data_IF_092626299665
#
_entry.id   IF_092626299665
#
_cell.length_a   1.000
_cell.length_b   1.000
_cell.length_c   1.000
_cell.angle_alpha   90.00
_cell.angle_beta   90.00
_cell.angle_gamma   90.00
#
_symmetry.space_group_name_H-M   'P 1'
#
loop_
_entity.id
_entity.type
_entity.pdbx_description
1 polymer ?
#
# COMPACT_ATOMS: atom_id res chain seq x y z
N UNK A 1 15.92 13.78 15.22
CA UNK A 1 14.18 13.25 14.51
C UNK A 1 13.22 14.16 14.85
N UNK A 2 12.58 14.60 13.44
CA UNK A 2 11.25 15.42 13.59
C UNK A 2 10.49 14.47 13.97
N UNK A 3 9.86 14.73 15.42
CA UNK A 3 8.90 13.93 16.08
C UNK A 3 7.28 14.44 14.93
N UNK A 4 6.91 13.86 14.53
CA UNK A 4 5.62 13.29 13.14
C UNK A 4 4.67 13.64 14.57
N UNK A 5 3.67 14.55 14.09
CA UNK A 5 2.50 14.91 15.06
C UNK A 5 1.96 13.45 15.03
N UNK A 6 1.00 13.20 15.78
CA UNK A 6 -0.54 11.84 15.92
C UNK A 6 -1.00 12.61 15.09
N UNK A 7 -2.12 11.66 14.44
CA UNK A 7 -3.18 11.66 13.99
C UNK A 7 -4.25 12.95 14.93
N UNK A 8 -4.75 13.06 13.91
CA UNK A 8 -6.21 13.85 15.00
C UNK A 8 -6.78 13.19 15.90
N UNK A 9 -7.27 11.87 15.78
CA UNK A 9 -7.51 10.80 16.47
C UNK A 9 -6.60 9.96 17.38
N UNK A 10 -5.45 10.62 17.37
CA UNK A 10 -3.96 10.28 18.72
C UNK A 10 -3.37 9.12 17.80
N UNK A 11 -3.88 8.82 16.85
CA UNK A 11 -2.64 7.87 16.27
C UNK A 11 -1.13 8.08 16.00
N UNK A 12 -0.64 7.15 15.90
CA UNK A 12 1.01 6.71 15.55
C UNK A 12 0.44 6.85 13.78
N UNK A 13 1.52 8.07 13.67
CA UNK A 13 1.91 8.87 12.01
C UNK A 13 2.26 7.14 11.54
N UNK A 14 3.21 7.03 11.63
CA UNK A 14 3.88 5.79 11.20
C UNK A 14 3.08 4.56 11.28
N UNK A 15 2.37 4.34 12.34
CA UNK A 15 1.63 3.13 12.24
C UNK A 15 0.55 3.14 11.07
N UNK A 16 0.02 4.95 11.15
CA UNK A 16 -1.48 4.47 9.88
C UNK A 16 -0.62 4.70 8.55
N UNK A 17 0.30 5.13 8.35
CA UNK A 17 1.04 5.27 6.65
C UNK A 17 1.50 3.73 6.58
N UNK A 18 1.63 3.03 7.65
CA UNK A 18 2.42 1.69 7.42
C UNK A 18 1.03 0.79 7.17
N UNK A 19 0.11 0.97 7.80
CA UNK A 19 -1.04 0.15 8.03
C UNK A 19 -1.85 0.67 6.76
N UNK A 20 -1.91 1.91 6.22
CA UNK A 20 -2.88 2.23 5.08
C UNK A 20 -2.52 1.49 3.51
N UNK A 21 -0.83 1.59 3.30
CA UNK A 21 -0.13 0.83 2.38
C UNK A 21 -0.17 -0.42 2.34
N UNK A 22 -0.39 -1.08 3.57
CA UNK A 22 -0.21 -2.59 3.81
C UNK A 22 -1.82 -3.23 3.57
N UNK A 23 -3.07 -2.70 3.87
CA UNK A 23 -4.30 -2.90 3.25
C UNK A 23 -4.32 -2.52 1.86
N UNK A 24 -3.96 -1.27 1.23
CA UNK A 24 -4.10 -1.20 0.11
C UNK A 24 -3.35 -2.36 -1.03
N UNK A 25 -2.39 -3.27 -0.45
CA UNK A 25 -1.13 -4.10 -0.91
C UNK A 25 -2.53 -5.62 -0.76
N UNK A 26 -3.04 -5.44 0.28
CA UNK A 26 -4.03 -6.97 0.18
C UNK A 26 -5.88 -6.50 0.09
N UNK A 27 -6.31 -5.70 -0.80
CA UNK A 27 -6.97 -5.07 -1.34
C UNK A 27 -8.12 -4.29 -0.33
N UNK A 28 -7.63 -4.03 1.09
CA UNK A 28 -8.51 -3.76 1.67
C UNK A 28 -9.17 -2.02 1.42
N UNK A 29 -10.01 -1.92 0.79
CA UNK A 29 -10.50 -0.61 0.52
C UNK A 29 -10.81 0.06 1.70
N UNK A 30 -11.35 -0.58 2.67
CA UNK A 30 -12.45 0.06 3.38
C UNK A 30 -11.30 0.41 4.49
N UNK A 31 -10.21 -0.89 5.21
CA UNK A 31 -9.19 0.07 5.95
C UNK A 31 -8.49 0.91 5.79
N UNK A 32 -7.76 0.61 4.04
CA UNK A 32 -7.16 1.53 3.14
C UNK A 32 -7.78 3.28 3.26
N UNK A 33 -8.97 3.21 3.05
CA UNK A 33 -9.83 4.63 2.98
C UNK A 33 -9.99 4.75 4.38
N UNK A 34 -9.98 4.16 5.45
CA UNK A 34 -10.53 5.26 6.79
C UNK A 34 -8.71 5.69 7.21
N UNK A 35 -7.66 5.42 6.80
CA UNK A 35 -6.46 5.23 7.20
C UNK A 35 -5.74 6.96 6.81
N UNK A 36 -6.16 6.88 5.02
CA UNK A 36 -6.18 8.06 4.02
C UNK A 36 -6.72 8.86 4.39
N UNK A 37 -7.79 8.74 4.91
CA UNK A 37 -8.71 10.06 5.48
C UNK A 37 -8.54 10.64 6.55
N UNK A 38 -7.88 9.86 7.20
CA UNK A 38 -7.62 10.21 8.58
C UNK A 38 -6.07 10.92 8.76
N UNK A 39 -5.04 10.06 7.43
CA UNK A 39 -3.75 11.11 7.23
C UNK A 39 -4.45 12.47 6.57
N UNK A 40 -5.58 13.00 6.11
CA UNK A 40 -5.75 13.86 4.80
C UNK A 40 -6.47 14.50 6.22
N UNK A 41 -7.52 14.04 6.98
CA UNK A 41 -7.92 14.85 7.59
C UNK A 41 -6.79 15.66 9.04
N UNK A 42 -6.21 14.88 9.24
CA UNK A 42 -5.04 15.01 10.26
C UNK A 42 -3.52 16.26 9.14
N UNK A 43 -3.58 16.66 8.17
CA UNK A 43 -3.11 17.77 7.42
C UNK A 43 -1.84 16.84 6.63
N UNK A 44 -1.90 15.91 6.52
CA UNK A 44 -1.02 14.45 5.70
C UNK A 44 -1.54 14.88 4.45
N UNK A 45 -2.03 15.38 3.95
CA UNK A 45 -2.35 15.00 2.81
C UNK A 45 -1.84 15.28 1.10
N UNK A 46 -0.91 15.67 1.03
CA UNK A 46 0.58 15.87 0.24
C UNK A 46 1.22 14.11 0.75
N UNK A 47 1.44 14.10 1.85
CA UNK A 47 2.02 12.52 2.04
C UNK A 47 1.25 11.56 1.60
N UNK A 48 -0.06 11.41 1.71
CA UNK A 48 -0.90 10.38 0.96
C UNK A 48 -0.95 10.11 -0.15
N UNK A 49 -0.86 11.10 -0.50
CA UNK A 49 -0.48 11.31 -2.20
C UNK A 49 0.23 10.94 -2.87
N UNK A 50 1.86 10.95 -2.08
CA UNK A 50 3.21 10.56 -2.43
C UNK A 50 3.16 9.07 -1.88
N UNK A 51 2.77 9.02 -1.15
CA UNK A 51 2.19 7.31 -0.73
C UNK A 51 1.37 6.56 -1.37
N UNK A 52 0.26 7.14 -1.80
CA UNK A 52 -0.39 6.17 -2.99
C UNK A 52 0.18 6.08 -4.42
N UNK A 53 1.20 7.39 -4.80
CA UNK A 53 2.46 7.02 -5.78
C UNK A 53 3.07 5.83 -6.05
N UNK A 54 3.91 6.14 -4.47
CA UNK A 54 4.55 4.79 -4.33
C UNK A 54 4.08 3.37 -4.64
N UNK A 55 3.10 3.27 -3.48
CA UNK A 55 1.99 2.19 -3.94
C UNK A 55 1.75 1.66 -5.57
N UNK A 56 1.07 2.56 -5.86
CA UNK A 56 0.95 2.29 -7.21
C UNK A 56 1.66 1.76 -8.39
N UNK A 57 3.23 2.20 -8.08
CA UNK A 57 4.33 1.48 -8.80
C UNK A 57 5.01 0.30 -8.26
N UNK A 58 5.10 0.47 -6.93
CA UNK A 58 5.35 -1.01 -6.22
C UNK A 58 4.63 -1.97 -6.09
N UNK A 59 3.12 -2.32 -5.79
CA UNK A 59 2.47 -2.97 -5.36
C UNK A 59 1.38 -3.48 -6.36
N UNK A 60 1.01 -2.47 -7.51
CA UNK A 60 -0.03 -2.55 -8.25
C UNK A 60 0.42 -2.81 -10.03
N UNK A 61 0.02 -4.04 -10.42
CA UNK A 61 0.30 -3.98 -12.01
C UNK A 61 -0.49 -3.08 -12.93
N UNK A 62 0.19 -2.47 -14.20
CA UNK A 62 0.09 -1.82 -15.03
C UNK A 62 0.08 -0.23 -15.15
N UNK A 63 -0.72 0.14 -15.50
CA UNK A 63 -0.75 1.97 -15.84
C UNK A 63 -1.38 2.65 -14.59
N UNK A 64 -1.68 2.02 -13.56
CA UNK A 64 -2.44 2.83 -12.39
C UNK A 64 -2.04 4.20 -12.19
N UNK A 65 -0.33 4.15 -12.13
CA UNK A 65 0.39 5.29 -11.65
C UNK A 65 -0.18 6.77 -12.43
N UNK A 66 -0.56 6.37 -13.85
CA UNK A 66 -0.99 7.75 -14.34
C UNK A 66 -2.47 7.94 -13.88
N UNK A 67 -3.36 7.28 -13.59
CA UNK A 67 -4.47 7.18 -13.45
C UNK A 67 -3.93 8.13 -11.64
N UNK A 68 -3.40 7.63 -10.66
CA UNK A 68 -3.22 8.33 -9.49
C UNK A 68 -2.69 9.83 -9.86
N UNK A 69 -1.76 9.77 -10.67
CA UNK A 69 -1.21 11.37 -11.06
C UNK A 69 -2.66 12.08 -11.94
N UNK A 70 -3.07 11.39 -12.39
CA UNK A 70 -4.61 12.55 -12.96
C UNK A 70 -5.59 12.57 -12.05
N UNK A 71 -5.84 12.17 -10.65
CA UNK A 71 -6.96 12.19 -9.45
C UNK A 71 -5.76 13.01 -8.64
N UNK A 72 -4.42 13.70 -8.26
CA UNK A 72 -4.26 14.19 -7.90
C UNK A 72 -3.99 15.52 -8.75
N UNK A 73 -4.13 15.63 -9.95
CA UNK A 73 -4.40 16.70 -11.01
C UNK A 73 -5.49 17.64 -10.80
N UNK A 74 -6.40 16.61 -11.13
CA UNK A 74 -8.23 17.34 -10.08
C UNK A 74 -8.11 17.64 -8.87
N UNK A 75 -7.70 16.75 -8.12
CA UNK A 75 -7.61 17.59 -6.61
C UNK A 75 -6.68 18.38 -6.51
N UNK A 76 -5.69 19.14 -7.08
CA UNK A 76 -4.82 20.17 -7.42
C UNK A 76 -5.77 21.54 -7.84
N UNK A 77 -6.46 20.93 -8.93
CA UNK A 77 -7.13 21.97 -9.64
C UNK A 77 -8.40 22.43 -8.83
N UNK A 78 -8.78 21.93 -8.08
CA UNK A 78 -10.17 22.08 -7.51
C UNK A 78 -9.57 22.80 -5.80
N UNK A 79 -8.55 22.35 -5.69
CA UNK A 79 -7.69 23.43 -4.46
C UNK A 79 -6.65 24.50 -5.07
N UNK A 80 -6.27 24.73 -6.54
CA UNK A 80 -5.64 25.47 -6.46
C UNK A 80 -6.06 27.13 -6.17
N UNK A 81 -6.62 27.63 -5.45
CA UNK A 81 -6.59 28.89 -4.46
C UNK A 81 -7.46 28.51 -3.09
N UNK A 82 -7.40 27.52 -2.72
CA UNK A 82 -7.80 26.88 -1.72
C UNK A 82 -6.92 27.15 -0.62
N UNK A 83 -6.69 27.68 0.65
CA UNK A 83 -6.04 27.53 1.65
C UNK A 83 -5.54 25.62 1.93
N UNK A 84 -4.57 25.40 2.32
CA UNK A 84 -4.51 23.79 2.93
C UNK A 84 -5.50 23.05 3.47
N UNK A 85 -5.38 23.78 4.73
CA UNK A 85 -6.40 24.00 5.90
C UNK A 85 -7.49 23.65 5.55
N UNK A 86 -8.36 23.91 4.43
CA UNK A 86 -9.53 24.17 4.07
C UNK A 86 -9.55 22.97 2.75
N UNK A 87 -8.79 22.40 2.13
CA UNK A 87 -8.96 21.68 1.19
C UNK A 87 -10.03 20.70 0.88
N UNK A 88 -10.58 21.12 0.16
CA UNK A 88 -11.43 19.54 -1.16
C UNK A 88 -11.15 18.78 -1.68
N UNK A 89 -11.92 17.67 -1.88
CA UNK A 89 -11.13 16.80 -3.03
C UNK A 89 -10.79 15.32 -2.22
N UNK A 90 -11.35 15.12 -1.18
CA UNK A 90 -11.37 13.67 -0.40
C UNK A 90 -11.58 12.51 -1.25
N UNK A 91 -12.49 13.04 -2.18
CA UNK A 91 -12.77 11.89 -2.87
C UNK A 91 -11.89 11.22 -4.03
N UNK A 92 -11.29 11.96 -4.81
CA UNK A 92 -10.25 11.77 -5.14
C UNK A 92 -9.33 10.96 -4.92
N UNK A 93 -9.10 10.95 -3.43
CA UNK A 93 -8.10 10.10 -2.77
C UNK A 93 -8.60 8.56 -2.52
N UNK A 94 -10.26 8.81 -2.12
CA UNK A 94 -11.11 7.83 -2.20
C UNK A 94 -11.15 6.84 -3.45
N UNK A 95 -11.60 7.37 -4.46
CA UNK A 95 -11.18 6.75 -5.90
C UNK A 95 -9.97 6.09 -6.04
N UNK A 96 -8.69 6.71 -5.66
CA UNK A 96 -7.19 6.60 -5.87
C UNK A 96 -7.25 5.03 -5.26
N UNK A 97 -7.74 5.10 -3.89
CA UNK A 97 -7.50 3.92 -3.30
C UNK A 97 -8.21 2.60 -3.68
N UNK A 98 -9.87 2.92 -3.75
CA UNK A 98 -10.47 1.77 -4.22
C UNK A 98 -10.02 0.90 -5.97
N UNK A 99 -9.31 1.82 -6.74
CA UNK A 99 -8.47 1.33 -7.90
C UNK A 99 -7.65 0.99 -7.29
N UNK A 100 -6.28 1.26 -6.67
CA UNK A 100 -5.42 0.10 -6.05
C UNK A 100 -5.41 -0.90 -5.41
N UNK A 101 -6.59 -1.11 -4.37
CA UNK A 101 -7.29 -1.89 -3.84
C UNK A 101 -7.29 -3.01 -4.78
N UNK A 102 -8.43 -2.39 -5.57
CA UNK A 102 -8.96 -3.40 -6.71
C UNK A 102 -8.15 -3.68 -7.43
N UNK A 103 -6.84 -3.46 -8.03
CA UNK A 103 -5.67 -3.78 -8.90
C UNK A 103 -5.28 -5.54 -8.62
N UNK A 104 -5.09 -5.86 -9.51
CA UNK A 104 -4.43 -7.22 -10.15
C UNK A 104 -3.08 -6.78 -9.51
N UNK A 105 -2.11 -6.97 -8.52
CA UNK A 105 -1.21 -7.00 -7.66
C UNK A 105 0.27 -7.22 -8.30
N UNK A 106 1.09 -6.91 -8.27
CA UNK A 106 2.32 -6.82 -9.02
C UNK A 106 3.23 -6.43 -7.98
N UNK A 107 5.00 -6.89 -7.63
CA UNK A 107 5.98 -6.42 -7.07
C UNK A 107 7.02 -6.58 -7.66
N UNK A 108 6.68 -6.82 -9.45
CA UNK A 108 7.84 -6.96 -9.87
C UNK A 108 9.12 -5.48 -9.80
N UNK A 109 8.56 -4.42 -9.59
CA UNK A 109 9.19 -3.09 -9.77
C UNK A 109 10.58 -3.68 -8.43
N UNK A 110 9.33 -3.81 -7.25
CA UNK A 110 9.91 -4.17 -5.67
C UNK A 110 11.11 -5.33 -5.79
N UNK A 111 10.95 -6.37 -7.00
CA UNK A 111 11.77 -7.65 -6.61
C UNK A 111 13.01 -7.26 -7.55
N UNK A 112 12.90 -6.24 -9.13
CA UNK A 112 13.87 -6.38 -9.77
C UNK A 112 14.74 -5.23 -8.83
N UNK A 113 14.13 -4.65 -8.12
CA UNK A 113 15.15 -3.37 -7.34
C UNK A 113 15.75 -4.41 -6.52
N UNK A 114 15.30 -5.11 -5.62
CA UNK A 114 15.88 -6.13 -4.41
C UNK A 114 17.08 -6.93 -5.62
N UNK A 115 16.47 -7.64 -6.82
CA UNK A 115 17.79 -8.12 -7.63
C UNK A 115 18.94 -7.46 -8.04
N UNK A 116 18.82 -6.09 -8.27
CA UNK A 116 19.86 -5.38 -8.90
C UNK A 116 20.41 -4.73 -8.18
N UNK A 117 20.07 -4.18 -6.80
CA UNK A 117 20.62 -3.70 -5.73
C UNK A 117 20.66 -4.07 -4.39
N UNK A 118 19.87 -4.86 -4.29
CA UNK A 118 20.08 -5.74 -2.59
C UNK A 118 20.54 -6.98 -3.08
N UNK A 119 21.08 -7.63 -4.02
CA UNK A 119 22.57 -8.52 -4.63
C UNK A 119 23.76 -8.21 -3.84
N UNK A 120 23.98 -7.39 -2.83
CA UNK A 120 24.24 -6.81 -2.35
C UNK A 120 24.70 -7.29 -0.91
N UNK A 121 23.21 -7.91 -0.72
CA UNK A 121 22.75 -8.21 1.28
C UNK A 121 22.58 -10.04 0.45
N UNK A 122 23.54 -10.49 -0.40
CA UNK A 122 24.51 -11.85 -0.25
C UNK A 122 22.87 -13.02 -0.98
N UNK A 123 22.32 -12.47 -2.12
CA UNK A 123 21.42 -13.69 -2.58
C UNK A 123 22.85 -13.63 -4.21
N UNK A 124 23.20 -14.91 -5.02
CA UNK A 124 23.32 -15.65 -5.45
C UNK A 124 22.13 -15.48 -6.61
N UNK A 125 22.79 -14.68 -7.95
CA UNK A 125 21.58 -14.62 -9.02
C UNK A 125 21.53 -16.12 -9.54
N UNK A 126 21.71 -17.34 -9.18
CA UNK A 126 21.92 -18.70 -9.85
C UNK A 126 21.31 -18.95 -9.07
N UNK A 127 21.42 -18.61 -7.81
CA UNK A 127 19.35 -19.26 -6.52
C UNK A 127 18.86 -18.93 -7.11
N UNK A 128 18.29 -17.58 -7.30
CA UNK A 128 17.10 -16.89 -7.35
C UNK A 128 16.84 -17.07 -8.91
N UNK A 129 17.34 -17.46 -9.98
CA UNK A 129 16.58 -18.14 -10.71
C UNK A 129 15.96 -19.09 -11.08
N UNK A 130 16.72 -20.59 -10.04
CA UNK A 130 15.85 -21.47 -9.95
C UNK A 130 14.97 -21.48 -8.98
N UNK A 131 14.84 -20.41 -7.99
CA UNK A 131 13.85 -20.21 -7.03
C UNK A 131 12.51 -20.07 -7.81
N UNK A 132 12.92 -18.72 -8.93
CA UNK A 132 11.92 -18.37 -9.80
C UNK A 132 11.01 -19.46 -10.44
N UNK A 133 11.83 -20.42 -11.20
CA UNK A 133 11.64 -21.51 -11.94
C UNK A 133 11.58 -22.69 -11.01
N UNK A 134 11.51 -22.31 -9.75
CA UNK A 134 11.00 -23.92 -8.29
C UNK A 134 9.54 -22.77 -7.70
N UNK A 135 9.01 -21.43 -8.08
CA UNK A 135 8.26 -20.61 -7.85
C UNK A 135 7.13 -21.28 -8.65
N UNK A 136 7.05 -22.26 -9.42
CA UNK A 136 5.82 -23.22 -9.90
C UNK A 136 5.40 -24.42 -9.30
N UNK A 137 6.00 -24.20 -8.22
CA UNK A 137 5.74 -25.56 -7.47
C UNK A 137 4.90 -24.93 -6.09
N UNK A 138 3.96 -26.36 -5.63
CA UNK A 138 2.71 -25.89 -4.70
C UNK A 138 3.46 -25.44 -2.86
N UNK A 139 3.68 -24.51 -3.00
CA UNK A 139 3.47 -24.19 -1.96
C UNK A 139 2.75 -24.12 -0.24
N UNK A 140 2.92 -25.26 0.40
CA UNK A 140 1.50 -25.62 1.58
C UNK A 140 1.50 -24.29 2.37
N UNK A 141 0.10 -24.62 2.86
CA UNK A 141 -0.66 -23.49 3.65
C UNK A 141 0.70 -23.31 4.85
N UNK A 142 1.14 -22.08 5.23
CA UNK A 142 1.78 -21.95 6.39
C UNK A 142 0.80 -22.10 7.59
N UNK A 143 1.30 -22.73 9.17
CA UNK A 143 0.21 -23.13 10.00
C UNK A 143 -0.03 -21.71 10.66
N UNK A 144 0.32 -20.96 10.85
CA UNK A 144 0.03 -19.75 11.01
C UNK A 144 -1.60 -19.05 10.37
N UNK A 145 -1.90 -19.72 9.13
CA UNK A 145 -3.12 -19.41 8.24
C UNK A 145 -4.22 -20.40 8.93
N UNK A 146 -4.08 -21.27 9.46
CA UNK A 146 -4.95 -21.97 10.37
C UNK A 146 -5.23 -21.14 11.67
N UNK A 147 -6.19 -20.24 11.95
CA UNK A 147 -7.02 -19.84 12.66
C UNK A 147 -8.06 -20.37 13.13
N UNK A 148 -8.59 -19.37 14.18
CA UNK A 148 -9.90 -20.18 14.80
C UNK A 148 -11.54 -19.87 13.39
N UNK A 149 -11.67 -19.34 12.87
CA UNK A 149 -12.06 -19.12 12.09
C UNK A 149 -12.19 -20.23 10.19
N UNK A 150 -10.55 -20.62 10.20
CA UNK A 150 -10.71 -21.69 9.68
C UNK A 150 -11.04 -22.98 9.70
N UNK A 151 -11.83 -24.25 9.17
CA UNK A 151 -11.81 -25.04 9.68
C UNK A 151 -11.36 -26.12 10.56
N UNK A 152 -10.35 -26.20 9.99
CA UNK A 152 -8.85 -27.02 9.87
C UNK A 152 -8.31 -26.43 11.61
N UNK A 153 -8.11 -24.60 11.55
CA UNK A 153 -7.44 -23.94 12.68
C UNK A 153 -8.85 -24.06 14.05
N UNK A 154 -9.74 -24.32 13.70
CA UNK A 154 -11.19 -24.78 14.65
C UNK A 154 -10.74 -26.16 15.51
N UNK A 155 -10.91 -27.28 14.16
CA UNK A 155 -10.21 -28.80 14.94
C UNK A 155 -8.79 -28.57 15.38
N UNK A 156 -7.61 -27.62 15.68
CA UNK A 156 -6.47 -27.36 16.47
C UNK A 156 -6.45 -26.74 17.88
N UNK A 157 -7.90 -26.17 18.01
CA UNK A 157 -7.81 -25.71 19.15
C UNK A 157 -7.50 -24.48 19.15
N UNK A 158 -7.57 -23.52 18.21
CA UNK A 158 -7.37 -22.06 17.93
C UNK A 158 -8.07 -21.40 17.91
#
# INVERSE_FOLDING_TARGET
>A
MIQRIPTKRGYSFPAVSSAMQKAIRRGDAKLAGYWSLELWASGYGQYVWQRLLTVSAEDCWGILTAEVKALHDSYTEINRNIPSKTAKGRIFISKAIILLCLAKKSRDPDHLQNFVYDQQAGLDPETLTDELDQAGDYVPIPDYAYDCHTPQGRGMGR
#
